data_IF_772010340171
#
_entry.id   IF_772010340171
#
_cell.length_a   1.000
_cell.length_b   1.000
_cell.length_c   1.000
_cell.angle_alpha   90.00
_cell.angle_beta   90.00
_cell.angle_gamma   90.00
#
_symmetry.space_group_name_H-M   'P 1'
#
loop_
_entity.id
_entity.type
_entity.pdbx_description
1 polymer ?
#
# COMPACT_ATOMS: atom_id res chain seq x y z
N UNK A 1 36.14 -17.05 -28.70
CA UNK A 1 34.97 -16.34 -28.55
C UNK A 1 35.09 -15.25 -27.63
N UNK A 2 34.33 -14.08 -27.89
CA UNK A 2 34.97 -12.81 -27.46
C UNK A 2 34.30 -12.30 -26.10
N UNK A 3 34.88 -11.80 -25.13
CA UNK A 3 34.44 -11.17 -24.12
C UNK A 3 35.27 -9.91 -23.96
N UNK A 4 34.10 -8.73 -24.77
CA UNK A 4 34.70 -7.52 -24.97
C UNK A 4 34.26 -6.82 -23.73
N UNK A 5 34.93 -7.11 -22.50
CA UNK A 5 35.19 -6.13 -21.15
C UNK A 5 35.44 -4.68 -21.23
N UNK A 6 34.26 -4.26 -22.01
CA UNK A 6 34.27 -2.98 -22.43
C UNK A 6 33.28 -2.42 -22.47
N UNK A 7 31.87 -3.04 -21.68
CA UNK A 7 30.81 -1.92 -21.10
C UNK A 7 31.32 -1.34 -19.81
N UNK A 8 31.38 0.15 -20.26
CA UNK A 8 31.41 1.21 -19.47
C UNK A 8 29.82 0.37 -18.89
N UNK A 9 29.34 0.19 -17.40
CA UNK A 9 28.25 -0.39 -16.67
C UNK A 9 27.29 0.72 -16.57
N UNK A 10 26.76 1.02 -18.05
CA UNK A 10 25.65 2.10 -18.30
C UNK A 10 24.59 1.74 -19.48
N UNK A 11 23.49 2.11 -19.33
CA UNK A 11 22.28 1.68 -20.16
C UNK A 11 22.75 1.94 -21.94
N UNK A 12 22.63 1.02 -22.31
CA UNK A 12 22.53 1.55 -24.10
C UNK A 12 22.49 2.69 -24.69
N UNK A 13 21.47 3.63 -24.31
CA UNK A 13 21.20 4.87 -24.60
C UNK A 13 22.12 5.77 -23.72
N UNK A 14 22.77 5.53 -22.74
CA UNK A 14 23.55 6.32 -21.95
C UNK A 14 24.99 6.58 -22.70
N UNK A 15 25.58 4.79 -22.90
CA UNK A 15 26.59 4.90 -23.85
C UNK A 15 26.46 5.94 -25.00
N UNK A 16 25.31 6.16 -25.59
CA UNK A 16 25.25 6.94 -26.79
C UNK A 16 25.36 8.27 -26.62
N UNK A 17 24.95 8.50 -25.43
CA UNK A 17 24.40 9.70 -24.79
C UNK A 17 26.54 10.56 -24.42
N UNK A 18 26.88 9.22 -24.00
CA UNK A 18 28.61 9.50 -23.49
C UNK A 18 29.06 9.37 -25.05
N UNK A 19 29.16 8.57 -25.87
CA UNK A 19 29.82 8.73 -27.53
C UNK A 19 29.56 10.21 -27.95
N UNK A 20 28.10 10.89 -27.68
CA UNK A 20 28.01 12.14 -28.61
C UNK A 20 28.60 13.06 -27.70
N UNK A 21 28.61 13.04 -26.38
CA UNK A 21 29.57 13.94 -25.46
C UNK A 21 31.08 13.95 -25.78
N UNK A 22 31.63 12.95 -25.87
CA UNK A 22 32.82 12.69 -26.22
C UNK A 22 33.57 13.02 -27.35
N UNK A 23 32.49 12.65 -28.25
CA UNK A 23 32.58 13.36 -29.78
C UNK A 23 32.98 15.26 -29.60
N UNK A 24 31.82 16.05 -28.94
CA UNK A 24 31.71 16.77 -28.81
C UNK A 24 32.75 17.37 -28.07
N UNK A 25 33.34 17.06 -27.00
CA UNK A 25 34.34 17.01 -26.07
C UNK A 25 35.84 17.41 -27.12
N UNK A 26 35.94 16.12 -27.69
CA UNK A 26 37.00 16.15 -29.32
C UNK A 26 37.00 17.26 -30.02
N UNK A 27 35.90 17.94 -30.18
CA UNK A 27 35.81 18.68 -31.40
C UNK A 27 35.97 20.36 -30.67
N UNK A 28 35.72 20.17 -29.12
CA UNK A 28 36.01 21.55 -28.47
C UNK A 28 37.34 21.40 -28.19
N UNK A 29 38.19 20.45 -28.02
CA UNK A 29 39.87 20.41 -27.61
C UNK A 29 40.34 20.60 -29.17
N UNK A 30 39.22 20.23 -30.40
CA UNK A 30 40.01 20.62 -31.82
C UNK A 30 40.20 22.09 -32.01
N UNK A 31 38.90 22.81 -31.47
CA UNK A 31 38.43 24.23 -31.59
C UNK A 31 39.24 25.37 -30.63
N UNK A 32 39.58 24.85 -29.16
CA UNK A 32 40.89 25.62 -28.47
C UNK A 32 41.90 25.12 -29.24
N UNK A 33 42.84 24.43 -29.89
CA UNK A 33 43.64 24.22 -30.17
C UNK A 33 43.96 24.82 -31.45
N UNK A 34 42.81 25.10 -32.38
CA UNK A 34 42.96 25.82 -32.88
C UNK A 34 43.19 27.54 -33.11
N UNK A 35 42.30 27.86 -32.00
CA UNK A 35 42.21 29.29 -31.27
C UNK A 35 43.64 29.67 -30.77
N UNK A 36 44.47 29.13 -30.27
CA UNK A 36 45.73 28.75 -29.63
C UNK A 36 46.90 29.04 -30.59
N UNK A 37 46.90 28.09 -31.96
CA UNK A 37 47.73 28.14 -32.98
C UNK A 37 47.55 29.34 -33.54
N UNK A 38 46.34 29.67 -33.57
CA UNK A 38 45.93 31.24 -34.65
C UNK A 38 46.75 32.48 -33.85
N UNK A 39 46.01 32.18 -32.31
CA UNK A 39 46.97 33.54 -31.12
C UNK A 39 48.24 33.55 -31.02
N UNK A 40 48.90 32.18 -31.48
CA UNK A 40 50.41 32.19 -31.49
C UNK A 40 50.92 32.24 -32.64
N UNK A 41 50.03 32.10 -34.14
CA UNK A 41 50.57 32.43 -35.25
C UNK A 41 50.63 34.03 -35.82
N UNK A 42 49.37 35.01 -34.53
CA UNK A 42 49.19 36.34 -35.13
C UNK A 42 50.19 36.99 -34.13
N UNK A 43 50.31 36.27 -33.08
CA UNK A 43 51.97 36.92 -32.35
C UNK A 43 53.12 36.98 -33.46
N UNK A 44 53.29 35.49 -33.25
CA UNK A 44 54.59 35.73 -34.46
C UNK A 44 54.90 36.47 -35.73
N UNK A 45 53.36 36.87 -36.48
CA UNK A 45 53.16 37.70 -37.83
C UNK A 45 53.17 38.82 -37.30
N UNK A 46 52.59 39.24 -36.16
CA UNK A 46 52.26 40.65 -35.71
C UNK A 46 53.94 41.29 -35.37
N UNK A 47 54.89 40.30 -34.68
CA UNK A 47 55.72 40.80 -34.03
C UNK A 47 57.07 40.46 -34.63
N UNK A 48 57.37 39.51 -35.23
CA UNK A 48 58.72 38.64 -35.65
C UNK A 48 58.85 39.50 -37.40
N UNK A 49 57.74 39.69 -38.02
CA UNK A 49 57.85 40.78 -39.27
C UNK A 49 58.53 41.89 -39.10
N UNK A 50 58.46 41.96 -37.40
CA UNK A 50 58.84 43.92 -37.67
C UNK A 50 60.71 43.62 -36.79
N UNK A 51 61.84 43.97 -37.83
CA UNK A 51 62.91 43.88 -37.47
C UNK A 51 64.11 42.94 -37.55
N UNK A 52 65.17 43.08 -38.21
CA UNK A 52 66.63 42.19 -38.29
C UNK A 52 67.65 42.69 -37.04
N UNK A 53 67.15 43.22 -36.18
CA UNK A 53 68.31 43.45 -34.94
C UNK A 53 67.13 43.77 -33.66
N UNK A 54 66.75 42.47 -32.61
CA UNK A 54 66.57 42.35 -31.92
C UNK A 54 67.22 42.26 -30.35
N UNK A 55 67.57 43.14 -29.49
CA UNK A 55 68.16 42.89 -28.67
C UNK A 55 67.69 41.89 -27.30
N UNK A 56 68.60 41.72 -26.29
CA UNK A 56 67.97 40.50 -25.24
C UNK A 56 67.09 40.91 -25.09
N UNK A 57 67.10 42.13 -24.64
CA UNK A 57 66.24 42.60 -23.51
C UNK A 57 64.50 42.77 -23.90
N UNK A 58 64.78 42.87 -25.50
CA UNK A 58 62.99 42.95 -26.27
C UNK A 58 62.58 41.49 -26.52
N UNK A 59 63.99 40.84 -27.05
CA UNK A 59 63.59 39.22 -26.91
C UNK A 59 62.63 38.73 -25.67
N UNK A 60 63.55 38.83 -24.20
CA UNK A 60 62.83 38.30 -23.13
C UNK A 60 61.79 39.44 -23.07
N UNK A 61 61.79 40.60 -23.36
CA UNK A 61 60.34 41.32 -22.91
C UNK A 61 58.99 40.34 -24.07
N UNK A 62 59.49 40.07 -25.37
CA UNK A 62 58.91 39.73 -26.36
C UNK A 62 58.23 38.31 -25.60
N UNK A 63 59.19 37.48 -25.24
CA UNK A 63 58.84 36.27 -24.37
C UNK A 63 57.71 36.25 -23.42
N UNK A 64 57.91 37.48 -22.80
CA UNK A 64 57.01 37.78 -21.44
C UNK A 64 55.36 38.13 -21.62
N UNK A 65 55.34 38.99 -22.62
CA UNK A 65 54.04 39.50 -23.50
C UNK A 65 53.81 37.99 -24.03
N UNK A 66 54.49 36.73 -24.60
CA UNK A 66 53.83 35.58 -25.18
C UNK A 66 53.09 34.59 -23.73
N UNK A 67 54.32 34.87 -23.04
CA UNK A 67 53.64 33.95 -21.87
C UNK A 67 51.93 34.59 -21.15
N UNK A 68 52.02 35.85 -21.40
CA UNK A 68 50.89 36.72 -21.12
C UNK A 68 49.54 35.69 -21.81
N UNK A 69 50.06 36.17 -22.95
CA UNK A 69 49.30 35.85 -23.98
C UNK A 69 48.46 34.18 -23.90
N UNK A 70 49.69 33.64 -24.02
CA UNK A 70 48.96 32.32 -24.02
C UNK A 70 48.00 31.62 -22.71
N UNK A 71 49.01 32.41 -21.07
CA UNK A 71 48.07 32.35 -20.23
C UNK A 71 46.51 32.87 -20.23
N UNK A 72 46.60 33.60 -20.93
CA UNK A 72 45.13 34.01 -21.34
C UNK A 72 44.32 33.32 -21.54
N UNK A 73 45.11 32.45 -23.05
CA UNK A 73 44.22 31.72 -23.82
C UNK A 73 44.10 30.52 -22.95
N UNK A 74 44.95 29.87 -22.45
CA UNK A 74 44.74 28.37 -21.33
C UNK A 74 43.08 28.97 -20.53
N UNK A 75 43.82 30.27 -19.94
CA UNK A 75 42.84 30.35 -18.53
C UNK A 75 41.24 30.58 -19.44
N UNK A 76 40.95 31.12 -20.65
CA UNK A 76 39.77 31.26 -21.08
C UNK A 76 39.23 29.91 -21.51
N UNK A 77 39.85 28.61 -22.23
CA UNK A 77 39.66 27.87 -22.80
C UNK A 77 39.21 26.74 -21.72
N UNK A 78 40.01 26.88 -20.45
CA UNK A 78 39.68 26.14 -18.57
C UNK A 78 38.99 26.53 -18.40
N UNK A 79 38.34 27.94 -18.42
CA UNK A 79 37.15 28.54 -17.85
C UNK A 79 35.70 28.20 -18.75
N UNK A 80 36.20 28.04 -20.87
CA UNK A 80 35.16 27.49 -20.79
C UNK A 80 34.49 26.38 -20.69
N UNK A 81 35.85 25.42 -20.65
CA UNK A 81 35.29 23.89 -20.17
C UNK A 81 34.79 23.72 -19.18
N UNK A 82 34.99 24.77 -18.00
CA UNK A 82 34.00 24.07 -16.69
C UNK A 82 32.64 24.96 -16.99
N UNK A 83 32.61 25.76 -17.20
CA UNK A 83 31.11 26.59 -17.84
C UNK A 83 30.51 25.58 -18.36
N UNK A 84 30.93 25.13 -19.51
CA UNK A 84 30.12 24.02 -20.56
C UNK A 84 29.85 22.77 -19.90
N UNK A 85 30.89 22.19 -18.82
CA UNK A 85 30.69 20.93 -17.64
C UNK A 85 29.39 21.44 -16.80
N UNK A 86 29.52 22.43 -16.43
CA UNK A 86 28.64 23.09 -15.51
C UNK A 86 26.77 23.09 -16.16
N UNK A 87 26.96 23.47 -17.27
CA UNK A 87 25.73 23.52 -18.08
C UNK A 87 25.07 21.87 -17.96
N UNK A 88 26.08 21.22 -18.33
CA UNK A 88 25.93 20.04 -18.68
C UNK A 88 25.14 19.29 -17.34
N UNK A 89 25.56 19.36 -16.20
CA UNK A 89 25.39 18.94 -14.67
C UNK A 89 24.19 19.91 -14.79
N UNK A 90 23.72 20.54 -14.91
CA UNK A 90 22.52 21.36 -14.77
C UNK A 90 21.70 20.50 -15.69
N UNK A 91 22.00 20.81 -16.65
CA UNK A 91 20.97 19.73 -17.83
C UNK A 91 20.24 18.35 -17.11
N UNK A 92 21.42 17.64 -16.63
CA UNK A 92 21.32 16.12 -16.24
C UNK A 92 20.25 16.22 -15.11
N UNK A 93 20.43 17.42 -14.18
CA UNK A 93 19.85 17.88 -13.08
C UNK A 93 18.25 18.00 -13.46
N UNK A 94 18.06 18.99 -14.31
CA UNK A 94 16.49 19.57 -14.75
C UNK A 94 16.01 17.89 -15.70
N UNK A 95 16.58 17.38 -16.13
CA UNK A 95 15.62 15.66 -16.89
C UNK A 95 15.31 15.21 -15.16
N UNK A 96 16.30 14.89 -14.18
CA UNK A 96 16.03 13.96 -12.96
C UNK A 96 14.81 14.36 -12.32
N UNK A 97 14.80 15.99 -11.90
CA UNK A 97 13.89 16.37 -11.48
C UNK A 97 12.36 16.64 -11.94
N UNK A 98 12.76 16.19 -13.41
CA UNK A 98 11.07 16.26 -14.31
C UNK A 98 10.44 14.46 -13.97
N UNK A 99 11.62 13.69 -13.25
CA UNK A 99 11.35 12.25 -12.65
C UNK A 99 11.72 12.01 -11.75
N UNK A 100 11.34 13.20 -11.07
CA UNK A 100 11.24 13.39 -9.58
C UNK A 100 12.57 12.24 -8.56
N UNK A 101 13.42 12.21 -9.72
CA UNK A 101 14.62 11.67 -8.80
C UNK A 101 15.56 12.26 -7.93
N UNK A 102 16.21 12.08 -7.18
CA UNK A 102 17.60 12.70 -6.74
C UNK A 102 18.91 11.67 -7.03
N UNK A 103 19.52 12.51 -7.86
CA UNK A 103 20.48 12.18 -8.12
C UNK A 103 21.60 12.47 -6.85
N UNK A 104 22.76 11.65 -6.81
CA UNK A 104 23.74 11.98 -6.02
C UNK A 104 25.04 11.70 -6.45
N UNK A 105 25.68 12.76 -7.53
CA UNK A 105 27.06 12.53 -8.11
C UNK A 105 27.89 11.94 -7.20
N UNK A 106 28.73 11.18 -7.13
CA UNK A 106 29.67 10.73 -6.59
C UNK A 106 31.27 11.45 -6.86
N UNK A 107 31.62 12.53 -6.44
CA UNK A 107 32.64 12.86 -6.28
C UNK A 107 34.34 12.44 -6.79
N UNK A 108 34.57 11.50 -5.95
CA UNK A 108 35.10 10.94 -5.80
C UNK A 108 35.98 9.90 -6.87
N UNK A 109 34.65 9.60 -7.47
CA UNK A 109 34.74 8.59 -8.86
C UNK A 109 35.36 9.21 -10.15
N UNK A 110 35.22 10.53 -10.03
CA UNK A 110 35.86 11.48 -11.21
C UNK A 110 37.86 11.72 -11.32
N UNK A 111 38.29 11.33 -9.78
CA UNK A 111 39.63 10.94 -10.05
C UNK A 111 40.24 10.06 -10.20
N UNK A 112 39.03 8.83 -10.33
CA UNK A 112 39.97 7.27 -10.61
C UNK A 112 39.97 7.39 -11.69
N UNK A 113 41.86 7.46 -11.81
CA UNK A 113 42.62 7.00 -13.14
C UNK A 113 42.39 5.77 -13.97
N UNK A 114 41.67 4.79 -13.32
CA UNK A 114 41.35 3.36 -13.98
C UNK A 114 39.61 3.75 -14.88
N UNK A 115 39.12 4.76 -14.21
CA UNK A 115 37.90 5.19 -15.04
C UNK A 115 37.53 6.28 -15.88
N UNK A 116 39.27 6.88 -16.06
CA UNK A 116 39.81 7.94 -17.00
C UNK A 116 40.43 7.03 -18.06
N UNK A 117 41.52 5.98 -17.46
CA UNK A 117 41.98 5.05 -18.43
C UNK A 117 40.95 4.27 -19.69
N UNK A 118 40.10 3.94 -18.65
CA UNK A 118 38.82 3.29 -19.75
C UNK A 118 37.99 4.05 -20.51
N UNK A 119 37.61 4.95 -20.27
CA UNK A 119 37.04 6.67 -21.56
C UNK A 119 38.08 6.52 -21.88
N UNK A 120 39.32 6.76 -21.97
CA UNK A 120 40.71 6.82 -23.08
C UNK A 120 40.50 5.35 -23.88
N UNK A 121 40.66 4.54 -23.46
CA UNK A 121 40.64 3.26 -23.89
C UNK A 121 39.10 2.98 -25.15
N UNK A 122 38.24 3.76 -24.58
CA UNK A 122 36.73 3.91 -25.70
C UNK A 122 36.97 5.01 -26.89
N UNK A 123 37.72 5.84 -26.19
CA UNK A 123 38.25 7.30 -27.16
C UNK A 123 39.19 6.82 -28.39
N UNK A 124 40.16 5.67 -28.09
CA UNK A 124 40.67 5.25 -29.10
C UNK A 124 39.93 4.06 -30.46
N UNK A 125 38.97 3.08 -29.43
CA UNK A 125 38.59 2.09 -30.04
C UNK A 125 37.36 2.89 -30.95
N UNK A 126 37.04 4.28 -31.08
CA UNK A 126 36.03 4.92 -32.08
C UNK A 126 37.44 5.61 -33.09
N UNK A 127 38.22 5.44 -32.69
CA UNK A 127 39.02 6.89 -33.99
C UNK A 127 39.32 5.12 -35.14
N UNK A 128 39.66 3.61 -34.42
CA UNK A 128 39.82 3.16 -35.86
C UNK A 128 38.50 2.38 -36.42
N UNK A 129 37.40 2.65 -36.10
CA UNK A 129 35.63 2.67 -36.42
C UNK A 129 35.53 3.71 -37.75
N UNK A 130 36.34 4.84 -37.44
CA UNK A 130 36.03 6.11 -38.32
C UNK A 130 36.29 5.70 -39.78
N UNK A 131 37.03 5.02 -40.75
CA UNK A 131 37.21 4.42 -41.66
C UNK A 131 36.42 3.77 -42.60
N UNK A 132 34.92 3.54 -42.46
CA UNK A 132 34.14 2.78 -42.91
C UNK A 132 32.94 3.40 -42.52
N UNK A 133 32.16 4.27 -42.99
CA UNK A 133 30.96 4.84 -43.13
C UNK A 133 30.43 5.88 -43.53
N UNK A 134 30.88 6.85 -44.22
CA UNK A 134 30.20 8.21 -44.55
C UNK A 134 28.60 8.81 -44.61
N UNK A 135 28.14 9.79 -44.27
CA UNK A 135 26.72 10.90 -43.79
C UNK A 135 26.05 9.82 -44.24
N UNK A 136 24.87 9.65 -43.02
CA UNK A 136 23.79 9.83 -42.52
C UNK A 136 23.38 11.19 -41.58
N UNK A 137 23.07 12.35 -42.08
CA UNK A 137 22.14 13.46 -41.34
C UNK A 137 21.17 12.34 -40.35
N UNK A 138 21.82 13.03 -39.21
CA UNK A 138 20.40 12.24 -38.11
C UNK A 138 19.62 14.00 -37.64
N UNK A 139 18.73 14.45 -38.22
CA UNK A 139 18.10 14.79 -37.77
C UNK A 139 16.74 14.31 -37.14
N UNK A 140 16.78 14.15 -36.11
CA UNK A 140 16.05 12.93 -35.59
C UNK A 140 15.54 14.06 -34.27
N UNK A 141 14.55 14.63 -34.78
CA UNK A 141 13.52 14.79 -33.49
C UNK A 141 13.41 14.78 -32.35
N UNK A 142 13.72 14.42 -31.23
CA UNK A 142 12.75 14.11 -30.37
C UNK A 142 11.93 12.91 -29.98
N UNK A 143 12.31 11.91 -30.01
CA UNK A 143 10.81 10.67 -29.37
C UNK A 143 10.83 10.87 -28.09
N UNK A 144 9.78 10.70 -27.57
CA UNK A 144 9.80 10.49 -26.21
C UNK A 144 10.15 8.93 -25.66
N UNK A 145 11.34 8.52 -25.17
CA UNK A 145 11.15 7.08 -24.68
C UNK A 145 10.27 6.67 -23.49
N UNK A 146 9.13 5.70 -24.53
CA UNK A 146 8.96 4.84 -24.17
C UNK A 146 9.96 3.98 -23.42
N UNK A 147 10.56 4.05 -22.09
CA UNK A 147 10.11 3.20 -20.91
C UNK A 147 9.85 1.70 -21.01
N UNK A 148 11.22 1.31 -21.44
CA UNK A 148 11.34 -0.39 -21.53
C UNK A 148 11.82 -1.35 -20.60
N UNK A 149 11.96 -1.16 -18.83
CA UNK A 149 12.36 -1.72 -18.35
C UNK A 149 11.38 -0.94 -16.90
N UNK A 150 11.58 0.30 -16.43
CA UNK A 150 11.12 0.93 -15.83
C UNK A 150 9.29 0.82 -15.79
N UNK A 151 9.20 1.53 -16.55
CA UNK A 151 7.68 1.41 -17.20
C UNK A 151 6.74 -0.05 -17.09
N UNK A 152 7.86 -0.81 -17.56
CA UNK A 152 7.25 -2.56 -17.87
C UNK A 152 7.31 -3.26 -16.09
N UNK A 153 8.09 -2.90 -15.57
CA UNK A 153 8.04 -2.87 -14.35
C UNK A 153 6.86 -2.37 -13.45
N UNK A 154 6.61 -0.99 -13.58
CA UNK A 154 4.97 -0.46 -13.39
C UNK A 154 4.17 -0.69 -13.80
N UNK A 155 4.05 -0.79 -14.76
CA UNK A 155 2.99 -1.80 -15.79
C UNK A 155 2.76 -2.94 -15.32
N UNK A 156 3.40 -4.03 -14.72
CA UNK A 156 3.60 -5.19 -14.61
C UNK A 156 3.28 -5.05 -13.32
N UNK A 157 3.46 -4.25 -12.51
CA UNK A 157 2.99 -4.02 -10.95
C UNK A 157 1.60 -3.06 -10.93
N UNK A 158 1.67 -2.10 -11.56
CA UNK A 158 0.07 -1.74 -11.94
C UNK A 158 -1.11 -2.69 -12.46
N UNK A 159 -0.59 -3.66 -13.04
CA UNK A 159 -1.21 -5.12 -13.35
C UNK A 159 -1.57 -5.53 -12.44
N UNK A 160 -0.77 -5.45 -11.46
CA UNK A 160 -1.00 -7.27 -10.13
C UNK A 160 -1.87 -6.36 -9.18
N UNK A 161 -1.59 -5.11 -9.14
CA UNK A 161 -2.23 -3.89 -8.06
C UNK A 161 -3.50 -3.92 -8.75
N UNK A 162 -3.95 -3.64 -10.27
CA UNK A 162 -5.49 -4.19 -10.63
C UNK A 162 -6.00 -4.93 -10.41
N UNK A 163 -5.24 -6.26 -10.62
CA UNK A 163 -6.03 -7.78 -10.46
C UNK A 163 -6.35 -7.84 -9.06
N UNK A 164 -5.50 -7.09 -7.65
CA UNK A 164 -5.83 -7.75 -6.66
C UNK A 164 -7.16 -6.56 -6.73
N UNK A 165 -6.72 -5.16 -6.55
CA UNK A 165 -8.33 -4.68 -6.68
C UNK A 165 -9.34 -5.44 -6.97
N UNK A 166 -9.15 -6.06 -8.16
CA UNK A 166 -10.78 -6.57 -8.83
C UNK A 166 -11.06 -7.71 -7.99
N UNK A 167 -9.65 -8.31 -7.70
CA UNK A 167 -10.06 -9.19 -6.38
C UNK A 167 -10.71 -9.14 -5.28
N UNK A 168 -10.18 -8.00 -4.50
CA UNK A 168 -10.43 -7.72 -3.30
C UNK A 168 -12.39 -6.47 -3.98
N UNK A 169 -12.76 -6.44 -4.81
CA UNK A 169 -13.78 -6.03 -5.11
C UNK A 169 -14.81 -7.38 -5.48
N UNK A 170 -14.33 -8.25 -5.76
CA UNK A 170 -15.64 -9.55 -6.37
C UNK A 170 -15.91 -9.94 -4.38
N UNK A 171 -14.52 -10.36 -3.95
CA UNK A 171 -14.63 -10.99 -2.52
C UNK A 171 -15.22 -9.61 -1.72
N UNK A 172 -15.57 -8.15 -1.71
CA UNK A 172 -16.34 -7.24 -0.82
C UNK A 172 -17.96 -7.31 -1.07
N UNK A 173 -17.93 -7.84 -3.02
CA UNK A 173 -19.38 -8.07 -3.33
C UNK A 173 -20.04 -9.68 -2.65
N UNK A 174 -18.92 -10.16 -2.68
CA UNK A 174 -19.30 -11.66 -2.06
C UNK A 174 -19.26 -11.36 -0.60
N UNK A 175 -18.75 -10.77 -0.17
CA UNK A 175 -19.21 -10.34 1.45
C UNK A 175 -20.44 -9.66 1.39
N UNK A 176 -20.89 -8.68 1.08
CA UNK A 176 -22.22 -7.76 1.13
C UNK A 176 -23.39 -8.94 0.80
N UNK A 177 -23.24 -9.79 -0.32
CA UNK A 177 -23.95 -10.92 -0.67
C UNK A 177 -24.90 -11.71 0.42
N UNK A 178 -22.91 -11.88 1.13
CA UNK A 178 -23.16 -13.23 2.19
C UNK A 178 -23.88 -12.35 3.65
N UNK A 179 -23.60 -11.31 3.61
CA UNK A 179 -24.33 -10.40 4.83
C UNK A 179 -26.28 -10.36 4.34
N UNK A 180 -26.23 -9.51 3.15
CA UNK A 180 -27.50 -9.69 2.85
C UNK A 180 -28.44 -11.40 3.28
N UNK A 181 -27.99 -12.31 3.07
CA UNK A 181 -28.51 -13.31 3.17
C UNK A 181 -28.67 -13.90 5.05
N UNK A 182 -27.60 -13.55 5.49
CA UNK A 182 -27.88 -14.16 6.88
C UNK A 182 -28.46 -12.90 7.69
N UNK A 183 -28.81 -11.49 7.53
CA UNK A 183 -29.79 -11.06 7.44
C UNK A 183 -31.28 -10.77 7.03
N UNK A 184 -31.19 -11.75 6.05
CA UNK A 184 -32.42 -12.95 5.20
C UNK A 184 -32.66 -13.70 6.73
N UNK A 185 -31.86 -14.42 7.04
CA UNK A 185 -31.73 -15.47 7.89
C UNK A 185 -32.25 -15.10 9.15
N UNK A 186 -32.14 -14.52 9.80
CA UNK A 186 -31.96 -13.58 10.97
C UNK A 186 -33.39 -13.24 11.48
N UNK A 187 -34.05 -12.96 9.85
CA UNK A 187 -35.20 -12.11 10.00
C UNK A 187 -36.30 -13.28 10.10
N UNK A 188 -35.82 -14.11 8.97
CA UNK A 188 -37.03 -14.90 9.30
C UNK A 188 -36.56 -16.06 10.44
N UNK A 189 -35.86 -16.42 11.21
CA UNK A 189 -35.90 -17.09 12.07
C UNK A 189 -36.13 -16.00 13.18
N UNK A 190 -36.22 -14.74 13.83
CA UNK A 190 -36.75 -14.44 14.19
C UNK A 190 -38.74 -14.13 14.32
N UNK A 191 -39.38 -14.27 13.30
CA UNK A 191 -40.60 -14.40 13.01
C UNK A 191 -41.20 -15.90 12.76
N UNK A 192 -40.34 -16.71 13.09
CA UNK A 192 -40.52 -17.96 13.39
C UNK A 192 -40.40 -18.41 15.27
N UNK A 193 -39.86 -17.89 15.65
CA UNK A 193 -39.08 -17.36 17.09
C UNK A 193 -40.62 -16.83 17.65
N UNK A 194 -40.95 -15.87 17.19
CA UNK A 194 -42.10 -14.88 17.87
C UNK A 194 -43.67 -15.80 17.28
N UNK A 195 -43.53 -16.28 16.35
CA UNK A 195 -44.94 -16.96 15.94
C UNK A 195 -44.99 -18.37 16.96
N UNK A 196 -43.83 -18.55 17.26
CA UNK A 196 -43.87 -19.55 18.34
C UNK A 196 -44.55 -19.58 19.62
N UNK A 197 -43.80 -18.13 19.71
CA UNK A 197 -44.19 -17.80 21.37
C UNK A 197 -45.33 -17.80 21.40
N UNK A 198 -46.30 -16.70 20.60
CA UNK A 198 -47.45 -16.29 20.18
C UNK A 198 -48.68 -18.14 20.21
N UNK A 199 -48.26 -18.80 19.39
CA UNK A 199 -48.49 -20.04 19.64
C UNK A 199 -48.32 -20.63 20.97
N UNK A 200 -47.42 -20.57 21.83
CA UNK A 200 -47.15 -21.83 22.90
C UNK A 200 -48.23 -20.63 23.73
N UNK A 201 -48.33 -19.14 24.24
CA UNK A 201 -48.94 -18.70 25.03
C UNK A 201 -50.75 -18.66 24.33
N UNK A 202 -51.35 -18.70 23.52
CA UNK A 202 -52.22 -19.31 23.32
C UNK A 202 -52.64 -21.05 24.17
N UNK A 203 -52.13 -21.64 23.58
CA UNK A 203 -51.99 -22.69 23.92
C UNK A 203 -51.85 -22.70 25.58
N UNK A 204 -51.58 -22.13 25.81
CA UNK A 204 -51.06 -21.92 27.10
C UNK A 204 -52.68 -21.74 28.24
N UNK A 205 -53.18 -20.42 27.77
CA UNK A 205 -54.60 -19.55 28.13
C UNK A 205 -55.37 -20.29 27.83
N UNK A 206 -55.22 -21.27 26.72
CA UNK A 206 -56.35 -22.12 26.36
C UNK A 206 -56.52 -23.06 27.25
N UNK A 207 -55.24 -23.88 27.76
CA UNK A 207 -55.02 -24.77 29.46
C UNK A 207 -55.32 -24.55 30.34
N UNK A 208 -54.50 -22.58 30.72
CA UNK A 208 -55.55 -22.54 31.98
C UNK A 208 -56.94 -22.30 31.89
N UNK A 209 -57.31 -21.79 31.11
CA UNK A 209 -59.06 -21.94 31.03
C UNK A 209 -59.83 -23.37 30.98
N UNK A 210 -59.51 -24.04 30.47
CA UNK A 210 -59.73 -25.77 30.79
C UNK A 210 -59.11 -26.13 32.16
N UNK A 211 -58.22 -25.46 32.65
CA UNK A 211 -57.59 -26.14 33.85
C UNK A 211 -58.86 -25.36 35.21
N UNK A 212 -59.09 -24.15 34.89
CA UNK A 212 -60.34 -23.63 36.06
C UNK A 212 -61.45 -24.06 35.40
N UNK A 213 -61.97 -24.56 34.42
CA UNK A 213 -63.07 -25.18 34.28
C UNK A 213 -63.53 -26.32 34.93
N UNK A 214 -62.16 -27.52 35.11
CA UNK A 214 -62.25 -28.72 35.81
C UNK A 214 -62.37 -28.47 37.14
N UNK A 215 -61.40 -27.33 37.68
CA UNK A 215 -61.61 -27.38 39.20
C UNK A 215 -63.13 -26.28 39.56
N UNK A 216 -63.43 -25.47 38.84
CA UNK A 216 -65.01 -25.57 39.00
C UNK A 216 -66.00 -26.73 39.14
N UNK A 217 -65.57 -27.62 38.20
CA UNK A 217 -66.31 -28.80 38.13
C UNK A 217 -66.29 -29.87 38.99
N UNK A 218 -65.10 -29.86 39.38
CA UNK A 218 -64.59 -30.65 40.63
C UNK A 218 -65.01 -30.28 41.77
N UNK A 219 -65.26 -29.07 42.27
CA UNK A 219 -65.89 -28.58 43.20
C UNK A 219 -66.94 -28.70 43.19
N UNK A 220 -67.87 -28.72 41.86
CA UNK A 220 -69.66 -28.72 42.39
C UNK A 220 -69.57 -30.20 42.37
N UNK A 221 -68.96 -31.47 42.20
CA UNK A 221 -69.28 -32.37 42.22
C UNK A 221 -68.95 -33.25 43.79
N UNK A 222 -67.84 -32.50 44.37
CA UNK A 222 -67.40 -32.05 45.43
C UNK A 222 -68.13 -32.53 46.29
N UNK A 223 -68.76 -30.81 46.38
CA UNK A 223 -70.32 -30.54 46.76
C UNK A 223 -71.71 -31.15 46.60
N UNK A 224 -71.87 -31.60 45.86
CA UNK A 224 -72.86 -32.50 45.45
C UNK A 224 -72.65 -34.39 46.06
N UNK A 225 -72.07 -34.72 46.16
CA UNK A 225 -70.88 -35.77 46.61
C UNK A 225 -71.52 -35.45 48.21
N UNK A 226 -70.79 -34.61 48.48
CA UNK A 226 -71.17 -34.35 50.31
C UNK A 226 -72.41 -34.22 50.77
N UNK A 227 -73.86 -33.62 49.82
CA UNK A 227 -75.26 -33.38 50.23
C UNK A 227 -75.13 -35.08 49.84
N UNK A 228 -75.07 -35.81 48.97
CA UNK A 228 -75.64 -37.16 48.43
C UNK A 228 -74.94 -37.68 49.96
N UNK A 229 -74.01 -38.10 50.23
CA UNK A 229 -73.13 -38.33 51.30
C UNK A 229 -74.11 -38.28 52.41
N UNK A 230 -74.36 -37.67 53.53
CA UNK A 230 -75.40 -36.54 54.15
C UNK A 230 -76.33 -36.96 54.01
N UNK A 231 -77.13 -36.73 53.00
CA UNK A 231 -78.79 -37.66 52.46
C UNK A 231 -78.42 -39.51 52.85
N UNK A 232 -77.66 -40.09 52.47
CA UNK A 232 -77.93 -41.61 52.48
C UNK A 232 -78.17 -41.93 54.19
N UNK A 233 -79.46 -42.87 54.05
CA UNK A 233 -79.97 -43.08 55.09
C UNK A 233 -78.99 -43.99 55.94
N UNK A 234 -78.05 -44.60 55.86
CA UNK A 234 -76.82 -45.47 56.36
C UNK A 234 -76.16 -44.29 57.29
N UNK A 235 -75.55 -43.10 56.25
CA UNK A 235 -75.14 -42.13 57.36
C UNK A 235 -75.79 -41.74 58.31
N UNK A 236 -76.70 -40.69 58.30
CA UNK A 236 -77.98 -40.54 59.07
C UNK A 236 -78.49 -41.35 59.87
N UNK A 237 -78.98 -42.39 59.93
CA UNK A 237 -78.75 -43.85 61.07
C UNK A 237 -77.66 -43.90 61.83
N UNK A 238 -76.49 -43.97 61.25
CA UNK A 238 -75.38 -44.24 61.99
C UNK A 238 -74.84 -42.64 63.04
N UNK A 239 -75.17 -41.79 62.35
CA UNK A 239 -74.80 -40.72 63.09
C UNK A 239 -76.15 -40.36 64.35
N UNK A 240 -77.23 -40.96 64.00
CA UNK A 240 -78.22 -40.77 64.63
C UNK A 240 -78.15 -42.22 66.24
N UNK A 241 -77.58 -43.09 66.12
CA UNK A 241 -77.42 -44.32 66.58
C UNK A 241 -75.76 -43.70 67.59
N UNK A 242 -75.05 -42.99 67.08
CA UNK A 242 -73.75 -42.59 67.80
C UNK A 242 -74.05 -41.19 68.59
N UNK A 243 -75.04 -40.56 68.20
CA UNK A 243 -75.47 -39.06 69.06
C UNK A 243 -76.04 -40.09 70.50
N UNK A 244 -77.09 -41.32 70.37
CA UNK A 244 -78.22 -42.02 71.38
C UNK A 244 -76.88 -42.28 72.30
N UNK A 245 -75.69 -42.88 71.97
CA UNK A 245 -74.65 -43.24 72.43
C UNK A 245 -74.42 -42.34 73.14
N UNK A 246 -74.17 -41.30 72.74
CA UNK A 246 -72.98 -40.17 73.43
C UNK A 246 -74.10 -39.71 74.63
N UNK A 247 -75.45 -39.78 74.41
CA UNK A 247 -76.55 -39.12 75.55
C UNK A 247 -76.46 -40.35 76.77
N UNK A 248 -76.46 -41.67 76.08
CA UNK A 248 -76.17 -42.67 77.22
C UNK A 248 -75.00 -42.73 78.03
N UNK A 249 -73.79 -42.58 77.36
CA UNK A 249 -72.69 -42.13 77.96
C UNK A 249 -72.32 -41.06 79.05
N UNK A 250 -73.41 -39.63 78.43
CA UNK A 250 -73.55 -38.65 79.25
C UNK A 250 -74.55 -38.90 80.57
N UNK A 251 -75.57 -39.66 80.73
CA UNK A 251 -76.14 -40.06 81.34
C UNK A 251 -75.69 -41.09 82.65
N UNK A 252 -75.32 -41.86 81.52
CA UNK A 252 -74.11 -43.06 82.56
C UNK A 252 -73.31 -42.39 83.37
N UNK A 253 -72.41 -41.41 82.50
CA UNK A 253 -71.74 -40.59 83.59
C UNK A 253 -71.95 -39.28 84.99
N UNK A 254 -73.57 -38.91 84.74
CA UNK A 254 -73.75 -38.29 85.22
C UNK A 254 -74.02 -39.06 86.62
N UNK A 255 -74.98 -40.22 86.61
CA UNK A 255 -75.33 -41.09 87.12
C UNK A 255 -74.02 -41.76 88.24
N UNK A 256 -72.98 -41.98 87.50
CA UNK A 256 -71.63 -42.22 88.62
C UNK A 256 -71.39 -41.16 88.83
N UNK A 257 -71.30 -39.76 88.76
CA UNK A 257 -70.81 -38.38 89.69
C UNK A 257 -71.77 -38.44 90.27
N UNK A 258 -73.38 -38.34 90.12
CA UNK A 258 -74.30 -37.85 91.65
C UNK A 258 -73.96 -39.84 92.16
N UNK A 259 -73.55 -40.36 92.07
CA UNK A 259 -73.03 -41.87 93.42
C UNK A 259 -71.92 -41.81 93.69
N UNK A 260 -70.56 -41.22 93.59
CA UNK A 260 -69.67 -40.11 94.62
C UNK A 260 -69.91 -39.34 95.23
N UNK A 261 -71.17 -38.64 95.30
CA UNK A 261 -71.51 -37.55 96.25
C UNK A 261 -72.66 -38.60 97.57
N UNK A 262 -72.59 -39.71 97.21
CA UNK A 262 -73.63 -40.50 98.05
C UNK A 262 -72.56 -41.78 99.19
N UNK A 263 -71.53 -41.19 99.21
CA UNK A 263 -70.70 -42.35 100.17
C UNK A 263 -70.83 -41.31 101.48
#
# INVERSE_FOLDING_TARGET
MASSINDLDVNEHHEEIIRRYVHFSREQKATGLRSFRSAAEDFKTQRLSDEAMMTVNEVNELLEEFLDILEKEFEQELTHQYRVNTLLIKQLFQQAEQWFLKLNPNFDQLENRRLIELIRDYEQQQINTKKSKGNKDMNTMMDPINDTKSTILLKTEIQKLQQLNEQLKKRLLQYENDDDILNQKLEENTRLCNNKEVSFNQQLETNEKRLKDIQYALSLAENELEKKFNQTNTFINMKKIIEQKNQQIRELRQQLDGKDDKD
#
